data_IF_192203937222
#
_entry.id   IF_192203937222
#
_cell.length_a   1.000
_cell.length_b   1.000
_cell.length_c   1.000
_cell.angle_alpha   90.00
_cell.angle_beta   90.00
_cell.angle_gamma   90.00
#
_symmetry.space_group_name_H-M   'P 1'
#
loop_
_entity.id
_entity.type
_entity.pdbx_description
1 polymer ?
#
# COMPACT_ATOMS: atom_id res chain seq x y z
N UNK A 1 14.93 -4.50 -27.22
CA UNK A 1 14.79 -3.23 -26.17
C UNK A 1 12.98 -3.40 -25.81
N UNK A 2 11.99 -2.90 -26.60
CA UNK A 2 10.61 -2.86 -25.89
C UNK A 2 10.38 -3.35 -24.62
N UNK A 3 10.61 -4.91 -24.97
CA UNK A 3 10.16 -6.10 -23.84
C UNK A 3 10.50 -5.93 -22.61
N UNK A 4 11.44 -5.15 -22.20
CA UNK A 4 12.41 -5.24 -20.73
C UNK A 4 12.44 -3.75 -20.27
N UNK A 5 11.91 -2.46 -21.21
CA UNK A 5 12.55 -1.37 -20.88
C UNK A 5 10.99 -0.85 -20.99
N UNK A 6 9.89 -0.94 -21.60
CA UNK A 6 8.80 -0.73 -21.54
C UNK A 6 7.42 -1.40 -19.99
N UNK A 7 7.72 -2.45 -19.81
CA UNK A 7 7.25 -2.68 -18.58
C UNK A 7 7.90 -2.20 -17.34
N UNK A 8 8.86 -1.92 -17.13
CA UNK A 8 9.92 -1.14 -16.17
C UNK A 8 9.19 0.23 -16.20
N UNK A 9 9.01 0.75 -17.70
CA UNK A 9 8.68 2.29 -17.42
C UNK A 9 7.22 2.16 -17.12
N UNK A 10 5.98 1.79 -17.24
CA UNK A 10 4.81 1.27 -17.31
C UNK A 10 4.63 1.43 -15.72
N UNK A 11 5.27 0.35 -14.91
CA UNK A 11 4.90 -0.12 -13.49
C UNK A 11 5.40 1.47 -12.50
N UNK A 12 6.96 1.79 -13.40
CA UNK A 12 7.35 3.22 -12.27
C UNK A 12 6.61 3.89 -12.45
N UNK A 13 6.04 4.79 -13.54
CA UNK A 13 4.34 5.53 -13.59
C UNK A 13 3.25 5.24 -12.94
N UNK A 14 3.15 4.05 -13.07
CA UNK A 14 1.66 3.53 -12.00
C UNK A 14 2.19 3.94 -10.70
N UNK A 15 2.89 3.32 -10.08
CA UNK A 15 3.11 3.29 -8.70
C UNK A 15 3.72 4.67 -8.55
N UNK A 16 4.31 5.31 -8.94
CA UNK A 16 4.62 6.72 -8.77
C UNK A 16 3.46 7.44 -8.11
N UNK A 17 2.11 7.52 -9.29
CA UNK A 17 1.41 8.18 -9.79
C UNK A 17 0.45 7.25 -8.28
N UNK A 18 0.02 5.95 -8.39
CA UNK A 18 -0.22 5.47 -7.35
C UNK A 18 -0.02 6.12 -5.71
N UNK A 19 1.05 6.06 -5.13
CA UNK A 19 1.74 6.21 -4.33
C UNK A 19 1.48 7.98 -4.10
N UNK A 20 1.85 8.79 -4.66
CA UNK A 20 1.32 10.21 -4.81
C UNK A 20 -0.45 10.42 -4.19
N UNK A 21 -0.95 9.59 -5.27
CA UNK A 21 -2.78 9.92 -4.76
C UNK A 21 -2.86 9.24 -3.09
N UNK A 22 -2.49 8.48 -3.15
CA UNK A 22 -2.93 7.52 -2.08
C UNK A 22 -1.83 8.80 -0.72
N UNK A 23 -0.59 8.86 -0.88
CA UNK A 23 -0.08 9.85 -0.27
C UNK A 23 -1.07 11.35 0.35
N UNK A 24 -1.24 11.94 -0.84
CA UNK A 24 -2.34 13.09 -0.76
C UNK A 24 -3.82 13.14 -0.24
N UNK A 25 -4.01 11.66 -0.38
CA UNK A 25 -5.31 11.14 0.02
C UNK A 25 -5.09 10.83 1.62
N UNK A 26 -4.24 10.55 2.08
CA UNK A 26 -3.97 9.82 3.28
C UNK A 26 -3.78 11.60 4.25
N UNK A 27 -2.75 11.99 3.88
CA UNK A 27 -2.11 13.17 4.53
C UNK A 27 -3.39 14.54 4.47
N UNK A 28 -4.55 14.46 3.30
CA UNK A 28 -5.84 15.43 3.56
C UNK A 28 -6.42 14.52 4.86
N UNK A 29 -6.68 13.30 4.69
CA UNK A 29 -7.87 12.59 5.79
C UNK A 29 -7.39 12.95 7.10
N UNK A 30 -5.42 12.24 7.48
CA UNK A 30 -5.34 12.64 8.69
C UNK A 30 -4.96 14.03 9.23
N UNK A 31 -5.31 14.80 8.43
CA UNK A 31 -4.73 16.40 8.77
C UNK A 31 -3.65 16.56 8.57
N UNK A 32 -2.38 15.96 8.47
CA UNK A 32 -1.19 15.77 8.74
C UNK A 32 -0.18 15.59 7.56
N UNK A 33 0.42 16.76 7.21
CA UNK A 33 1.42 16.27 5.98
C UNK A 33 2.88 15.49 5.69
N UNK A 34 3.10 14.87 7.51
CA UNK A 34 3.78 13.86 7.47
C UNK A 34 2.96 12.41 7.52
N UNK A 35 1.73 12.40 7.36
CA UNK A 35 1.42 10.76 6.94
C UNK A 35 1.72 10.34 5.65
N UNK A 36 2.23 9.14 5.52
CA UNK A 36 2.46 8.43 4.36
C UNK A 36 1.14 7.46 4.19
N UNK A 37 1.50 6.61 3.21
CA UNK A 37 0.17 5.23 2.83
C UNK A 37 1.09 4.60 3.81
N UNK A 38 2.06 3.96 3.70
CA UNK A 38 2.64 2.95 4.52
C UNK A 38 2.71 3.04 6.17
N UNK A 39 1.78 3.71 6.50
CA UNK A 39 1.41 3.68 7.83
C UNK A 39 0.43 3.41 7.93
N UNK A 40 -0.40 2.53 7.03
CA UNK A 40 -1.61 1.68 7.17
C UNK A 40 -1.23 0.07 7.32
N UNK A 41 -0.03 -0.39 7.34
CA UNK A 41 0.51 -1.72 7.51
C UNK A 41 0.30 -2.91 6.24
N UNK A 42 -0.10 -2.13 5.32
CA UNK A 42 -0.61 -2.52 3.76
C UNK A 42 1.26 -3.32 3.12
N UNK A 43 2.16 -2.58 3.46
CA UNK A 43 3.01 -2.98 2.80
C UNK A 43 4.06 -3.83 3.26
N UNK A 44 4.04 -3.73 4.57
CA UNK A 44 4.44 -4.33 5.69
C UNK A 44 3.58 -6.25 5.48
N UNK A 45 2.44 -5.90 5.69
CA UNK A 45 1.81 -7.21 5.11
C UNK A 45 1.88 -7.78 4.00
N UNK A 46 1.81 -7.14 3.27
CA UNK A 46 2.21 -7.44 1.17
C UNK A 46 3.64 -8.53 1.79
N UNK A 47 4.82 -7.65 2.15
CA UNK A 47 6.48 -8.25 2.55
C UNK A 47 6.18 -9.16 3.33
N UNK A 48 5.43 -9.31 4.15
CA UNK A 48 5.36 -11.16 5.19
C UNK A 48 4.59 -12.15 3.65
N UNK A 49 3.64 -11.38 3.37
CA UNK A 49 3.24 -12.80 2.43
C UNK A 49 4.29 -12.79 1.15
N UNK A 50 4.77 -12.09 0.59
CA UNK A 50 6.60 -12.40 -0.36
C UNK A 50 7.39 -13.23 0.20
N UNK A 51 7.56 -13.07 1.80
CA UNK A 51 8.40 -13.63 2.65
C UNK A 51 8.13 -15.12 2.74
N UNK A 52 7.09 -15.24 2.94
CA UNK A 52 5.84 -16.73 3.23
C UNK A 52 6.31 -17.59 1.87
N UNK A 53 6.03 -16.15 0.30
CA UNK A 53 6.35 -17.66 -0.62
C UNK A 53 7.43 -17.79 -0.77
N UNK A 54 8.65 -16.82 -0.73
CA UNK A 54 9.94 -17.51 -1.27
C UNK A 54 10.03 -18.08 0.16
N UNK A 55 9.91 -18.23 1.48
CA UNK A 55 10.47 -19.39 2.14
C UNK A 55 10.29 -21.04 1.92
N UNK A 56 8.85 -20.42 1.54
CA UNK A 56 7.74 -22.08 1.49
C UNK A 56 8.64 -22.52 -0.47
N UNK A 57 9.29 -22.09 -1.21
CA UNK A 57 9.61 -21.88 -2.71
C UNK A 57 8.58 -21.53 -3.37
N UNK A 58 7.07 -21.53 -3.11
CA UNK A 58 5.86 -20.79 -4.06
C UNK A 58 6.62 -19.52 -5.07
N UNK A 59 7.22 -19.23 -4.63
CA UNK A 59 7.74 -17.87 -5.29
C UNK A 59 8.46 -18.57 -6.85
N UNK A 60 9.41 -19.84 -6.95
CA UNK A 60 10.19 -20.55 -7.69
C UNK A 60 9.10 -21.57 -8.37
N UNK A 61 7.74 -22.26 -7.72
CA UNK A 61 7.15 -23.11 -8.45
C UNK A 61 6.33 -22.37 -9.06
N UNK A 62 5.43 -21.39 -8.74
CA UNK A 62 5.10 -20.72 -9.38
C UNK A 62 5.02 -19.31 -10.12
N UNK A 63 5.27 -19.03 -11.20
CA UNK A 63 5.60 -17.78 -11.88
C UNK A 63 5.17 -16.73 -11.23
N UNK A 64 3.66 -16.32 -10.88
CA UNK A 64 2.89 -15.52 -9.93
C UNK A 64 2.54 -15.75 -8.44
N UNK A 65 3.35 -16.79 -7.99
CA UNK A 65 3.10 -16.70 -6.59
C UNK A 65 3.37 -16.49 -5.66
N UNK A 66 4.60 -15.45 -6.07
CA UNK A 66 5.24 -14.40 -5.22
C UNK A 66 4.51 -12.88 -5.12
N UNK A 67 3.66 -12.45 -6.42
CA UNK A 67 3.28 -11.57 -6.36
C UNK A 67 1.41 -11.61 -6.01
N UNK A 68 0.82 -13.40 -5.93
CA UNK A 68 -0.44 -13.53 -5.63
C UNK A 68 -0.32 -13.21 -3.83
N UNK A 69 1.04 -13.83 -3.49
CA UNK A 69 1.00 -14.03 -1.66
C UNK A 69 1.39 -12.38 -1.22
N UNK A 70 2.04 -11.89 -2.05
CA UNK A 70 1.92 -10.31 -1.53
C UNK A 70 0.76 -9.72 -1.36
N UNK A 71 -0.27 -9.60 -2.24
CA UNK A 71 -1.27 -9.67 -2.40
C UNK A 71 -2.18 -9.81 -1.19
N UNK A 72 -2.09 -11.38 -1.39
CA UNK A 72 -3.11 -11.93 -0.43
C UNK A 72 -2.44 -11.30 1.16
N UNK A 73 -1.46 -10.91 1.44
CA UNK A 73 -1.08 -10.80 2.82
C UNK A 73 -1.32 -8.93 3.20
N UNK A 74 -1.29 -8.08 1.62
CA UNK A 74 -1.77 -6.82 2.01
C UNK A 74 -3.20 -6.52 2.19
N UNK A 75 -3.77 -7.67 1.46
CA UNK A 75 -5.70 -8.32 1.35
C UNK A 75 -5.44 -8.54 3.48
N UNK A 76 -4.81 -9.47 3.81
CA UNK A 76 -5.14 -9.61 5.01
C UNK A 76 -4.72 -8.89 5.98
N UNK A 77 -3.85 -8.06 5.94
CA UNK A 77 -3.59 -6.59 6.61
C UNK A 77 -4.57 -6.14 6.63
N UNK A 78 -4.98 -5.42 6.19
CA UNK A 78 -6.13 -4.17 5.52
C UNK A 78 -7.42 -4.79 6.35
N UNK A 79 -7.88 -5.83 6.17
CA UNK A 79 -9.23 -6.49 6.78
C UNK A 79 -8.80 -6.37 8.12
N UNK A 80 -7.62 -6.97 9.05
CA UNK A 80 -7.44 -7.26 9.96
C UNK A 80 -7.55 -5.50 10.42
N UNK A 81 -6.83 -4.53 9.77
CA UNK A 81 -6.56 -3.35 10.16
C UNK A 81 -8.25 -2.22 10.43
N UNK A 82 -9.22 -2.84 9.53
CA UNK A 82 -10.60 -2.60 9.35
C UNK A 82 -11.08 -3.35 10.67
N UNK A 83 -10.95 -4.41 10.55
CA UNK A 83 -11.67 -4.96 12.05
C UNK A 83 -11.29 -4.18 13.29
N UNK A 84 -9.92 -4.05 13.31
CA UNK A 84 -9.05 -3.55 14.75
C UNK A 84 -9.86 -2.50 14.89
N UNK A 85 -9.74 -1.32 13.94
CA UNK A 85 -10.46 -0.03 14.03
C UNK A 85 -11.76 -0.10 14.45
N UNK A 86 -12.76 -0.59 13.65
CA UNK A 86 -13.85 -0.92 13.87
C UNK A 86 -14.87 0.31 12.97
N UNK A 87 -16.19 -0.04 13.23
CA UNK A 87 -16.66 0.95 12.14
C UNK A 87 -16.78 2.57 12.37
N UNK A 88 -16.89 2.61 13.56
CA UNK A 88 -16.62 3.93 14.17
C UNK A 88 -15.34 4.45 14.90
N UNK A 89 -14.00 3.99 14.79
CA UNK A 89 -13.09 4.09 15.17
C UNK A 89 -12.32 5.26 14.74
N UNK A 90 -11.62 6.34 15.12
CA UNK A 90 -10.91 7.19 15.19
C UNK A 90 -9.93 6.86 13.79
N UNK A 91 -9.69 8.51 13.66
CA UNK A 91 -8.12 8.37 12.65
C UNK A 91 -6.75 7.71 13.74
N UNK A 92 -6.65 8.08 14.74
CA UNK A 92 -6.06 7.69 15.72
C UNK A 92 -6.03 6.24 16.09
N UNK A 93 -7.05 5.46 16.04
CA UNK A 93 -7.53 4.21 16.14
C UNK A 93 -7.12 3.00 15.29
N UNK A 94 -7.07 3.92 13.78
CA UNK A 94 -6.76 3.79 12.64
C UNK A 94 -5.02 3.66 12.57
N UNK A 95 -4.19 4.53 12.68
CA UNK A 95 -3.10 4.67 13.14
C UNK A 95 -2.44 3.55 13.96
N UNK A 96 -3.29 3.52 15.22
CA UNK A 96 -2.56 2.60 16.03
C UNK A 96 -2.47 1.08 15.16
N UNK A 97 -3.72 0.05 14.92
CA UNK A 97 -3.98 -0.71 14.49
C UNK A 97 -2.69 -0.64 13.39
N UNK A 98 -2.83 -0.13 12.23
CA UNK A 98 -1.90 -0.04 11.53
C UNK A 98 -0.07 -0.55 12.09
N UNK A 99 -0.17 0.50 13.07
CA UNK A 99 1.42 0.26 13.61
C UNK A 99 1.40 -0.97 14.83
N UNK A 100 0.45 -1.72 14.83
CA UNK A 100 0.08 -2.81 15.46
C UNK A 100 0.38 -3.98 14.13
N UNK A 101 -0.19 -4.04 13.18
CA UNK A 101 -0.04 -4.51 12.20
C UNK A 101 1.36 -5.04 11.47
N UNK A 102 1.86 -3.82 11.44
CA UNK A 102 3.22 -3.68 11.12
C UNK A 102 4.27 -4.13 11.90
N UNK A 103 3.79 -4.12 13.31
CA UNK A 103 5.30 -4.85 13.86
C UNK A 103 4.98 -6.36 14.30
N UNK A 104 3.35 -6.41 14.22
CA UNK A 104 3.38 -8.10 13.66
C UNK A 104 3.91 -8.81 12.70
N UNK A 105 3.78 -8.20 11.46
CA UNK A 105 4.26 -8.78 10.14
C UNK A 105 5.80 -8.68 10.22
N UNK A 106 6.37 -7.59 10.94
CA UNK A 106 8.00 -7.42 11.08
C UNK A 106 8.25 -8.34 11.89
N UNK A 107 7.94 -9.10 13.17
CA UNK A 107 7.93 -10.11 14.14
C UNK A 107 7.92 -11.22 13.36
N UNK A 108 6.92 -11.32 12.58
CA UNK A 108 6.79 -12.68 11.83
C UNK A 108 8.06 -12.58 10.48
N UNK A 109 7.92 -11.40 9.81
CA UNK A 109 9.24 -11.81 8.70
C UNK A 109 10.68 -11.90 9.27
N UNK A 110 11.02 -11.35 10.79
CA UNK A 110 12.41 -11.29 11.35
C UNK A 110 12.22 -13.21 11.87
N UNK A 111 11.01 -13.30 12.47
CA UNK A 111 11.03 -15.20 12.73
C UNK A 111 10.79 -16.10 11.49
N UNK A 112 10.53 -15.66 10.02
CA UNK A 112 10.62 -16.74 9.05
C UNK A 112 12.39 -16.95 8.62
N UNK A 113 13.02 -15.61 8.88
CA UNK A 113 14.24 -15.34 8.14
C UNK A 113 15.13 -15.88 9.45
N UNK A 114 14.72 -15.75 10.62
CA UNK A 114 15.76 -16.77 11.83
C UNK A 114 15.79 -18.13 11.90
N UNK A 115 14.15 -18.70 11.27
CA UNK A 115 14.02 -20.09 11.73
C UNK A 115 14.71 -20.37 9.49
N UNK A 116 14.82 -19.71 9.01
CA UNK A 116 15.25 -20.54 7.31
C UNK A 116 16.21 -21.07 7.35
N UNK A 117 16.42 -22.49 6.86
CA UNK A 117 17.72 -23.07 6.88
C UNK A 117 18.21 -22.50 5.73
N UNK A 118 17.94 -21.86 4.55
CA UNK A 118 18.39 -21.63 3.68
C UNK A 118 19.19 -20.41 3.52
N UNK A 119 19.96 -19.74 3.21
CA UNK A 119 20.84 -18.49 3.15
C UNK A 119 20.65 -18.21 2.11
N UNK A 120 20.12 -18.63 0.88
CA UNK A 120 19.96 -18.21 -0.56
C UNK A 120 18.66 -17.83 -0.51
N UNK A 121 17.53 -17.99 0.34
CA UNK A 121 16.10 -17.63 0.48
C UNK A 121 16.18 -16.39 1.45
N UNK A 122 17.03 -16.15 2.56
CA UNK A 122 17.32 -14.99 3.19
C UNK A 122 17.64 -13.97 2.45
N UNK A 123 18.91 -13.90 1.27
CA UNK A 123 19.28 -12.78 0.80
C UNK A 123 18.02 -12.95 -0.11
N UNK A 124 18.17 -13.50 -0.96
CA UNK A 124 16.28 -13.31 -1.53
C UNK A 124 15.49 -12.59 -1.16
N UNK A 125 14.87 -12.47 0.01
CA UNK A 125 13.84 -11.92 0.79
C UNK A 125 14.49 -10.71 1.05
N UNK A 126 16.01 -10.22 1.76
CA UNK A 126 16.30 -8.79 1.86
C UNK A 126 16.56 -8.10 0.69
N UNK A 127 16.52 -8.97 -0.47
CA UNK A 127 16.83 -7.98 -1.59
C UNK A 127 15.00 -7.57 -2.44
N UNK A 128 14.12 -8.15 -1.93
CA UNK A 128 12.98 -7.80 -2.69
C UNK A 128 12.17 -7.14 -1.49
N UNK A 129 12.73 -6.90 -0.41
CA UNK A 129 12.17 -5.74 0.33
C UNK A 129 13.14 -4.37 0.42
N UNK A 130 13.71 -4.64 -0.15
CA UNK A 130 14.73 -3.29 -0.48
C UNK A 130 13.53 -2.57 -1.88
N UNK A 131 12.85 -3.41 -2.49
CA UNK A 131 12.11 -2.98 -3.18
C UNK A 131 12.84 -2.84 -4.68
N UNK A 132 12.21 -3.35 -6.27
CA UNK A 132 12.50 -2.92 -7.46
C UNK A 132 11.91 -3.13 -8.61
N UNK A 133 12.07 -2.27 -9.34
CA UNK A 133 11.76 -2.72 -11.19
C UNK A 133 12.31 -3.57 -11.92
N UNK A 134 13.46 -3.97 -11.14
CA UNK A 134 14.32 -5.18 -12.21
C UNK A 134 13.58 -6.42 -12.85
N UNK A 135 13.47 -6.96 -13.53
CA UNK A 135 13.36 -8.27 -14.44
C UNK A 135 11.62 -8.10 -14.12
N UNK A 136 10.97 -7.15 -14.63
CA UNK A 136 9.71 -6.91 -14.77
C UNK A 136 9.30 -7.20 -15.88
N UNK A 137 8.45 -7.79 -16.35
CA UNK A 137 7.67 -7.81 -17.57
C UNK A 137 6.18 -7.43 -17.97
N UNK A 138 5.22 -7.59 -18.99
CA UNK A 138 3.97 -7.17 -19.01
C UNK A 138 3.32 -7.65 -17.89
N UNK A 139 3.19 -9.20 -17.77
CA UNK A 139 2.38 -9.86 -16.57
C UNK A 139 2.38 -8.89 -15.66
N UNK A 140 3.56 -8.31 -15.09
CA UNK A 140 3.24 -7.93 -14.08
C UNK A 140 2.34 -6.33 -13.97
N UNK A 141 2.62 -5.68 -14.83
CA UNK A 141 1.84 -4.73 -14.98
C UNK A 141 0.35 -5.00 -15.63
N UNK A 142 -0.26 -6.03 -16.20
CA UNK A 142 -1.69 -6.61 -16.20
C UNK A 142 -2.13 -6.56 -14.83
N UNK A 143 -1.62 -7.56 -13.59
CA UNK A 143 -1.61 -8.07 -12.02
C UNK A 143 -2.02 -6.90 -11.84
N UNK A 144 -1.01 -5.88 -11.38
CA UNK A 144 -0.55 -4.75 -10.91
C UNK A 144 -2.40 -3.82 -11.54
N UNK A 145 -2.34 -3.39 -13.01
CA UNK A 145 -3.47 -2.47 -13.17
C UNK A 145 -4.46 -2.65 -12.64
N UNK A 146 -5.69 -3.59 -12.46
CA UNK A 146 -6.81 -3.69 -12.04
C UNK A 146 -7.20 -3.21 -10.92
N UNK A 147 -6.20 -3.55 -9.88
CA UNK A 147 -6.38 -2.94 -8.30
C UNK A 147 -5.45 -1.89 -8.60
N UNK A 148 -4.85 -1.18 -9.37
CA UNK A 148 -4.02 0.19 -9.20
C UNK A 148 -5.51 1.13 -9.79
N UNK A 149 -6.25 0.71 -10.51
CA UNK A 149 -7.12 1.52 -11.36
C UNK A 149 -8.28 1.52 -10.67
N UNK A 150 -8.81 0.61 -9.79
CA UNK A 150 -10.13 0.68 -8.95
C UNK A 150 -9.77 1.23 -7.88
N UNK A 151 -8.18 1.36 -7.24
CA UNK A 151 -7.20 2.53 -6.20
C UNK A 151 -7.80 3.28 -6.57
N UNK A 152 -7.10 4.25 -7.94
CA UNK A 152 -7.38 5.21 -8.46
C UNK A 152 -8.92 6.02 -8.24
N UNK A 153 -9.70 5.41 -8.77
CA UNK A 153 -11.13 5.86 -9.45
C UNK A 153 -11.12 5.94 -7.95
N UNK A 154 -11.03 5.22 -7.06
CA UNK A 154 -12.03 5.34 -5.39
C UNK A 154 -10.95 6.61 -5.10
N UNK A 155 -9.68 6.61 -4.84
CA UNK A 155 -9.73 7.88 -4.29
C UNK A 155 -9.38 9.32 -5.08
N UNK A 156 -9.89 9.30 -6.37
CA UNK A 156 -10.24 10.49 -7.25
C UNK A 156 -11.64 10.57 -6.40
N UNK A 157 -12.65 9.67 -5.89
CA UNK A 157 -13.70 10.42 -5.32
C UNK A 157 -14.18 10.94 -3.55
N UNK A 158 -12.19 11.49 -3.39
CA UNK A 158 -12.10 11.96 -2.29
C UNK A 158 -12.41 13.29 -2.12
N UNK A 159 -12.03 13.96 -3.15
CA UNK A 159 -11.66 15.04 -3.05
C UNK A 159 -12.66 16.07 -2.09
N UNK A 160 -14.10 16.02 -2.55
CA UNK A 160 -14.71 17.18 -1.44
C UNK A 160 -14.94 16.33 -0.10
N UNK A 161 -14.59 15.45 0.15
CA UNK A 161 -15.10 15.21 1.66
C UNK A 161 -13.63 15.21 2.48
N UNK A 162 -12.90 15.37 1.55
CA UNK A 162 -11.32 15.81 2.35
C UNK A 162 -11.06 17.32 2.75
N UNK A 163 -11.60 18.02 1.18
CA UNK A 163 -11.87 19.27 1.81
C UNK A 163 -12.84 19.72 2.67
N UNK A 164 -14.05 19.37 3.17
CA UNK A 164 -14.63 19.39 3.92
C UNK A 164 -14.36 18.94 5.61
N UNK A 165 -13.39 17.93 5.48
CA UNK A 165 -12.97 17.72 6.79
C UNK A 165 -11.46 18.45 7.54
N UNK A 166 -11.11 19.80 6.55
CA UNK A 166 -10.60 20.64 6.61
C UNK A 166 -11.38 21.63 7.70
N UNK A 167 -12.84 22.20 7.74
CA UNK A 167 -13.56 22.26 8.36
C UNK A 167 -13.82 21.88 9.91
N UNK A 168 -13.26 20.52 9.97
CA UNK A 168 -13.49 19.37 11.13
C UNK A 168 -14.50 18.46 10.64
N UNK A 169 -14.64 17.50 11.53
CA UNK A 169 -15.46 16.28 11.16
C UNK A 169 -17.32 16.53 11.26
N UNK A 170 -17.10 17.02 12.72
CA UNK A 170 -18.71 17.65 13.19
C UNK A 170 -19.47 18.70 11.76
N UNK A 171 -18.53 19.49 11.13
CA UNK A 171 -18.95 20.49 9.83
C UNK A 171 -19.14 19.43 9.41
N UNK A 172 -18.26 18.97 8.59
CA UNK A 172 -17.76 17.72 7.21
C UNK A 172 -19.43 16.79 7.60
N UNK A 173 -19.24 16.20 8.51
CA UNK A 173 -21.20 15.44 8.71
C UNK A 173 -21.94 16.21 8.51
N UNK A 174 -22.71 17.43 8.91
CA UNK A 174 -23.28 18.18 8.62
C UNK A 174 -23.59 19.00 7.50
N UNK A 175 -22.64 18.89 6.39
CA UNK A 175 -22.14 18.89 5.21
C UNK A 175 -22.75 17.64 4.16
N UNK A 176 -23.28 16.71 4.89
CA UNK A 176 -23.83 15.47 4.41
C UNK A 176 -22.69 14.51 4.19
N UNK A 177 -21.61 15.05 4.25
CA UNK A 177 -20.19 13.56 4.16
C UNK A 177 -20.16 12.50 4.93
N UNK A 178 -20.39 11.36 4.67
CA UNK A 178 -20.54 9.86 5.27
C UNK A 178 -19.12 9.75 5.40
N UNK A 179 -18.55 10.47 6.84
CA UNK A 179 -17.34 9.98 7.44
C UNK A 179 -16.92 8.58 7.63
N UNK A 180 -17.48 7.68 7.71
CA UNK A 180 -17.13 6.51 7.78
C UNK A 180 -16.90 5.96 6.49
N UNK A 181 -17.93 6.24 5.31
CA UNK A 181 -17.54 5.85 3.98
C UNK A 181 -16.30 6.17 3.47
N UNK A 182 -16.20 7.81 3.42
CA UNK A 182 -14.57 8.62 3.11
C UNK A 182 -14.00 7.25 3.53
N UNK A 183 -14.05 7.06 5.27
CA UNK A 183 -12.71 6.59 5.66
C UNK A 183 -12.21 4.84 4.89
N UNK A 184 -13.46 4.45 4.71
CA UNK A 184 -13.23 2.96 4.32
C UNK A 184 -13.38 3.18 2.64
N UNK A 185 -13.48 4.19 2.33
CA UNK A 185 -12.88 4.24 0.79
C UNK A 185 -11.53 4.46 0.70
N UNK A 186 -10.73 5.58 1.14
CA UNK A 186 -9.76 5.91 1.86
C UNK A 186 -8.97 4.66 1.50
N UNK A 187 -9.08 4.21 3.04
CA UNK A 187 -8.22 2.70 3.65
C UNK A 187 -8.23 1.72 2.25
N UNK A 188 -9.47 1.21 1.84
CA UNK A 188 -9.34 0.30 0.55
C UNK A 188 -8.75 0.72 -0.75
N UNK A 189 -9.22 2.08 -1.41
CA UNK A 189 -8.69 2.55 -2.43
C UNK A 189 -7.02 2.82 -2.04
N UNK A 190 -6.12 3.01 -0.69
CA UNK A 190 -5.21 3.12 -0.69
C UNK A 190 -4.46 1.78 -0.32
N UNK A 191 -5.12 0.91 0.12
CA UNK A 191 -5.09 -0.84 0.29
C UNK A 191 -4.59 -1.51 -1.01
N UNK A 192 -5.57 -0.81 -2.55
CA UNK A 192 -5.51 -1.47 -3.67
C UNK A 192 -4.39 -1.02 -4.12
N UNK A 193 -3.72 0.14 -4.26
CA UNK A 193 -2.78 0.81 -4.89
C UNK A 193 -1.04 0.44 -4.21
N UNK A 194 -1.18 0.35 -2.91
CA UNK A 194 0.29 0.35 -1.98
C UNK A 194 0.41 -1.28 -2.54
N UNK A 195 -0.83 -1.87 -1.99
CA UNK A 195 -0.76 -3.41 -2.36
C UNK A 195 -0.25 -3.86 -3.35
N UNK A 196 -1.02 -3.61 -4.47
CA UNK A 196 -0.65 -4.10 -5.84
C UNK A 196 0.75 -3.37 -6.35
N UNK A 197 1.59 -2.15 -5.75
CA UNK A 197 2.58 -1.93 -6.06
C UNK A 197 3.51 -2.50 -5.46
N UNK A 198 3.34 -2.56 -4.20
CA UNK A 198 4.45 -3.44 -2.73
C UNK A 198 4.34 -5.04 -3.67
N UNK A 199 3.14 -5.85 -4.55
CA UNK A 199 3.11 -7.37 -4.68
C UNK A 199 4.40 -7.29 -6.18
N UNK A 200 4.92 -6.07 -6.75
CA UNK A 200 5.17 -6.54 -7.90
C UNK A 200 6.54 -5.24 -7.97
N UNK A 201 6.50 -4.74 -7.07
CA UNK A 201 7.94 -3.61 -6.95
C UNK A 201 8.83 -3.63 -5.93
N UNK A 202 8.17 -4.49 -4.62
CA UNK A 202 8.31 -4.52 -3.14
C UNK A 202 7.88 -3.15 -2.63
N UNK A 203 8.62 -3.18 -1.47
CA UNK A 203 8.44 -2.00 -0.21
C UNK A 203 9.02 -0.53 -1.37
N UNK A 204 8.23 0.37 -1.62
CA UNK A 204 8.46 1.64 -1.87
C UNK A 204 8.33 3.07 -0.93
N UNK A 205 8.99 3.25 -0.26
CA UNK A 205 9.29 4.76 0.54
C UNK A 205 9.04 5.84 -0.24
N UNK A 206 8.80 6.96 0.91
CA UNK A 206 8.82 8.35 0.34
C UNK A 206 8.53 8.74 -0.57
N UNK A 207 7.87 8.38 -2.04
CA UNK A 207 6.85 8.47 -2.60
C UNK A 207 5.86 9.60 -2.23
N UNK A 208 4.64 8.65 -1.59
CA UNK A 208 4.01 9.27 -1.48
C UNK A 208 3.83 10.57 0.29
N UNK A 209 4.82 10.33 0.35
CA UNK A 209 5.16 11.64 1.52
C UNK A 209 5.64 12.62 0.78
N UNK A 210 6.59 12.65 -0.34
CA UNK A 210 7.18 14.03 -1.08
C UNK A 210 6.41 14.56 -1.94
N UNK A 211 6.24 13.81 -3.14
CA UNK A 211 5.34 13.93 -4.03
C UNK A 211 4.10 14.98 -4.02
N UNK A 212 3.10 14.94 -2.56
CA UNK A 212 1.69 15.21 -1.94
C UNK A 212 2.69 16.90 -1.81
N UNK A 213 3.92 16.28 -1.20
CA UNK A 213 4.54 17.68 -0.19
C UNK A 213 4.85 19.06 -1.48
N UNK A 214 5.57 18.55 -2.49
CA UNK A 214 6.17 18.67 -3.32
C UNK A 214 4.59 19.96 -4.59
N UNK A 215 3.46 18.97 -4.50
CA UNK A 215 2.60 19.19 -5.61
C UNK A 215 2.10 20.42 -5.01
N UNK A 216 1.78 20.44 -3.73
CA UNK A 216 0.85 21.14 -2.70
C UNK A 216 0.54 22.79 -2.88
N UNK A 217 1.89 23.71 -2.89
CA UNK A 217 2.03 24.68 -3.08
C UNK A 217 1.96 25.21 -4.52
N UNK A 218 1.54 24.44 -5.76
CA UNK A 218 1.35 24.68 -7.09
C UNK A 218 0.13 24.10 -7.52
N UNK A 219 -0.30 23.56 -6.61
CA UNK A 219 -2.14 23.47 -7.39
C UNK A 219 -3.14 23.98 -6.48
N UNK A 220 -2.48 23.81 -4.82
CA UNK A 220 -3.68 25.01 -3.96
C UNK A 220 -3.48 23.41 -2.65
#
# INVERSE_FOLDING_TARGET
>A
MREIRLPRALLALMVGAGLGMAGAAMQGYLRNPLAEPGLIGVSASAALGAVIAIQTGLAASVALGLPLMALAGALVGVLLIVALAGPRGSSLTLILAGIAISALAAALTSLVLNLSPNPFATNEIVFWMMGSFADRSMTHVWIALPFMALGWAMLATLGRGLDALTLGEDAAGALGIGLPRLRLTLILGTACVVGAGTAVAGAIGFVGLVVPHILRPLVG
#
